data_IF_820608659000
#
_entry.id   IF_820608659000
#
_cell.length_a   1.000
_cell.length_b   1.000
_cell.length_c   1.000
_cell.angle_alpha   90.00
_cell.angle_beta   90.00
_cell.angle_gamma   90.00
#
_symmetry.space_group_name_H-M   'P 1'
#
loop_
_entity.id
_entity.type
_entity.pdbx_description
1 polymer ?
#
# COMPACT_ATOMS: atom_id res chain seq x y z
N UNK A 1 -2.27 -6.84 -27.61
CA UNK A 1 -3.12 -7.20 -26.28
C UNK A 1 -1.93 -6.45 -25.73
N UNK A 2 -2.54 -5.62 -25.12
CA UNK A 2 -1.33 -5.22 -23.66
C UNK A 2 -1.43 -5.53 -22.55
N UNK A 3 -0.67 -7.14 -22.23
CA UNK A 3 -0.73 -7.34 -20.74
C UNK A 3 -0.19 -6.51 -19.50
N UNK A 4 -1.33 -6.04 -18.80
CA UNK A 4 -0.96 -5.46 -17.79
C UNK A 4 -0.54 -6.67 -16.55
N UNK A 5 0.53 -6.89 -16.70
CA UNK A 5 1.61 -7.94 -16.11
C UNK A 5 1.88 -6.92 -14.92
N UNK A 6 0.88 -6.87 -13.73
CA UNK A 6 0.96 -6.43 -12.61
C UNK A 6 2.56 -5.36 -11.92
N UNK A 7 2.22 -4.02 -12.66
CA UNK A 7 2.59 -2.69 -12.46
C UNK A 7 3.13 -2.88 -10.98
N UNK A 8 2.05 -3.44 -10.23
CA UNK A 8 2.10 -3.47 -8.75
C UNK A 8 3.20 -3.70 -8.42
N UNK A 9 4.23 -5.14 -8.85
CA UNK A 9 5.52 -5.75 -8.67
C UNK A 9 6.69 -5.13 -9.38
N UNK A 10 6.43 -4.19 -10.23
CA UNK A 10 7.57 -3.62 -10.50
C UNK A 10 7.91 -2.46 -9.49
N UNK A 11 9.27 -2.16 -9.18
CA UNK A 11 9.75 -1.60 -8.26
C UNK A 11 9.29 -0.13 -8.17
N UNK A 12 9.25 0.45 -9.45
CA UNK A 12 9.50 1.86 -9.87
C UNK A 12 8.06 2.49 -9.63
N UNK A 13 6.85 1.35 -10.05
CA UNK A 13 5.20 1.57 -9.96
C UNK A 13 5.41 1.56 -8.41
N UNK A 14 5.71 0.67 -7.82
CA UNK A 14 5.36 0.00 -6.22
C UNK A 14 5.75 1.76 -5.32
N UNK A 15 7.02 2.00 -6.05
CA UNK A 15 7.42 3.31 -4.98
C UNK A 15 6.78 4.44 -5.47
N UNK A 16 6.17 4.54 -6.55
CA UNK A 16 4.97 6.03 -6.79
C UNK A 16 4.20 5.67 -6.10
N UNK A 17 3.37 4.56 -6.05
CA UNK A 17 2.75 4.16 -5.54
C UNK A 17 2.58 4.34 -3.34
N UNK A 18 4.34 3.96 -3.12
CA UNK A 18 4.19 4.19 -1.64
C UNK A 18 4.48 5.40 -1.15
N UNK A 19 5.04 6.37 -1.98
CA UNK A 19 5.22 7.80 -1.25
C UNK A 19 4.33 8.45 -2.12
N UNK A 20 3.21 8.37 -2.66
CA UNK A 20 1.60 8.44 -3.00
C UNK A 20 1.02 8.66 -1.79
N UNK A 21 0.78 7.50 -1.19
CA UNK A 21 -0.06 7.18 -0.11
C UNK A 21 0.50 6.67 1.55
N UNK A 22 1.59 6.80 1.52
CA UNK A 22 2.47 6.75 2.77
C UNK A 22 1.74 7.54 4.32
N UNK A 23 1.65 8.48 3.68
CA UNK A 23 1.35 9.66 4.51
C UNK A 23 -0.68 9.45 4.68
N UNK A 24 -1.18 9.22 3.86
CA UNK A 24 -2.27 9.19 4.24
C UNK A 24 -3.07 7.99 4.79
N UNK A 25 -2.36 7.12 4.77
CA UNK A 25 -2.41 5.46 5.19
C UNK A 25 -2.03 6.03 6.76
N UNK A 26 -1.12 6.08 7.05
CA UNK A 26 -0.42 6.66 8.13
C UNK A 26 -1.48 7.66 8.89
N UNK A 27 -2.34 8.62 8.28
CA UNK A 27 -2.79 9.06 9.20
C UNK A 27 -4.40 8.68 9.30
N UNK A 28 -4.48 7.47 8.25
CA UNK A 28 -5.83 7.04 8.68
C UNK A 28 -5.53 5.86 9.76
N UNK A 29 -4.62 5.36 9.86
CA UNK A 29 -4.00 3.89 11.22
C UNK A 29 -3.90 4.87 12.17
N UNK A 30 -3.29 6.38 12.03
CA UNK A 30 -3.37 6.73 13.62
C UNK A 30 -4.64 7.21 14.18
N UNK A 31 -5.88 7.78 13.17
CA UNK A 31 -6.88 8.03 13.32
C UNK A 31 -7.81 6.83 14.21
N UNK A 32 -7.10 5.67 13.45
CA UNK A 32 -7.92 4.86 14.65
C UNK A 32 -7.46 4.30 15.65
N UNK A 33 -5.98 3.90 15.91
CA UNK A 33 -5.35 4.03 16.84
C UNK A 33 -4.79 4.72 18.15
N UNK A 34 -4.62 6.21 17.63
CA UNK A 34 -4.26 7.11 18.61
C UNK A 34 -2.52 7.22 18.98
N UNK A 35 -2.19 6.32 18.22
CA UNK A 35 -0.46 5.66 18.56
C UNK A 35 0.18 5.63 16.96
N UNK A 36 1.14 6.89 17.10
CA UNK A 36 1.54 7.22 16.02
C UNK A 36 2.87 6.41 15.38
N UNK A 37 3.29 5.76 16.66
CA UNK A 37 4.61 3.87 16.08
C UNK A 37 3.77 3.08 15.93
N UNK A 38 2.89 2.65 16.14
CA UNK A 38 1.50 1.54 16.26
C UNK A 38 1.23 2.06 14.53
N UNK A 39 0.56 3.20 14.26
CA UNK A 39 0.46 3.47 13.09
C UNK A 39 1.44 3.63 11.93
N UNK A 40 2.46 4.15 12.34
CA UNK A 40 3.48 3.53 10.98
C UNK A 40 3.83 2.22 11.03
N UNK A 41 4.09 1.28 12.08
CA UNK A 41 4.13 -0.10 11.91
C UNK A 41 3.05 -0.74 10.95
N UNK A 42 2.13 -0.58 11.46
CA UNK A 42 0.56 -0.96 10.71
C UNK A 42 0.59 -0.91 9.12
N UNK A 43 0.55 0.34 9.06
CA UNK A 43 1.15 0.63 7.55
C UNK A 43 2.35 0.17 6.40
N UNK A 44 3.28 0.09 7.42
CA UNK A 44 4.65 -0.51 6.82
C UNK A 44 4.13 -2.31 6.56
N UNK A 45 3.69 -2.73 7.47
CA UNK A 45 3.13 -4.08 7.27
C UNK A 45 2.02 -4.35 6.33
N UNK A 46 1.27 -3.26 5.88
CA UNK A 46 0.13 -3.12 4.85
C UNK A 46 0.81 -3.04 3.72
N UNK A 47 1.91 -2.44 3.37
CA UNK A 47 2.71 -2.26 1.99
C UNK A 47 3.63 -3.38 2.04
N UNK A 48 3.96 -4.23 3.04
CA UNK A 48 5.03 -5.38 3.03
C UNK A 48 3.37 -6.34 2.03
N UNK A 49 2.53 -6.73 2.89
CA UNK A 49 1.41 -7.83 2.22
C UNK A 49 1.01 -7.33 1.21
N UNK A 50 1.31 -6.42 0.17
CA UNK A 50 0.54 -5.20 -0.97
C UNK A 50 1.94 -6.17 -2.17
N UNK A 51 3.44 -5.81 -1.69
CA UNK A 51 4.58 -6.08 -2.24
C UNK A 51 4.36 -7.62 -2.33
N UNK A 52 4.29 -8.27 -1.22
CA UNK A 52 3.71 -9.42 -1.34
C UNK A 52 3.24 -10.18 -2.56
N UNK A 53 1.98 -9.71 -2.08
CA UNK A 53 0.93 -10.52 -2.70
C UNK A 53 0.94 -9.44 -4.33
N UNK A 54 1.81 -8.34 -4.83
CA UNK A 54 1.36 -7.86 -5.51
C UNK A 54 0.83 -8.30 -7.22
N UNK A 55 1.26 -9.92 -7.46
CA UNK A 55 0.69 -10.48 -8.83
C UNK A 55 -0.41 -10.80 -8.41
N UNK A 56 -1.21 -10.83 -7.57
CA UNK A 56 -2.56 -11.17 -7.16
C UNK A 56 -3.31 -9.89 -6.94
N UNK A 57 -2.71 -8.54 -6.88
CA UNK A 57 -3.43 -7.88 -6.35
C UNK A 57 -3.12 -6.61 -7.59
N UNK A 58 -4.56 -6.68 -8.50
CA UNK A 58 -4.97 -5.49 -9.15
C UNK A 58 -4.66 -4.05 -8.85
N UNK A 59 -3.19 -3.27 -9.23
CA UNK A 59 -3.53 -2.19 -9.13
C UNK A 59 -4.61 -0.85 -8.37
N UNK A 60 -5.70 -1.08 -9.16
CA UNK A 60 -6.90 -0.23 -8.97
C UNK A 60 -7.70 -0.26 -7.70
N UNK A 61 -7.21 -1.69 -6.90
CA UNK A 61 -7.68 -2.50 -5.51
C UNK A 61 -6.69 -2.11 -4.55
N UNK A 62 -5.31 -1.50 -4.82
CA UNK A 62 -4.45 -1.30 -4.01
C UNK A 62 -4.53 -0.63 -2.84
N UNK A 63 -5.08 0.07 -3.33
CA UNK A 63 -5.88 1.43 -2.18
C UNK A 63 -6.49 1.04 -1.29
N UNK A 64 -7.52 0.29 -2.22
CA UNK A 64 -8.64 0.05 -0.62
C UNK A 64 -8.16 -0.84 0.28
N UNK A 65 -6.89 -1.75 -0.17
CA UNK A 65 -6.14 -2.97 0.64
C UNK A 65 -5.42 -1.85 2.13
N UNK A 66 -4.81 -0.53 1.83
CA UNK A 66 -4.29 0.19 2.91
C UNK A 66 -5.48 0.77 3.60
N UNK A 67 -7.26 1.04 2.92
CA UNK A 67 -7.63 1.99 3.92
C UNK A 67 -8.90 1.03 4.71
N UNK A 68 -8.83 -0.36 4.56
CA UNK A 68 -9.87 -1.38 4.92
C UNK A 68 -9.41 -1.61 6.81
#
# INVERSE_FOLDING_TARGET
MTNNDSKLCEESHFNKFYVEHIQHASNFAYYKCGDKDNALDLVQEAFTKIWENCSKIDFTKAKTYLFT
#
